data_IF_504347696994
#
_entry.id   IF_504347696994
#
_cell.length_a   1.000
_cell.length_b   1.000
_cell.length_c   1.000
_cell.angle_alpha   90.00
_cell.angle_beta   90.00
_cell.angle_gamma   90.00
#
_symmetry.space_group_name_H-M   'P 1'
#
loop_
_entity.id
_entity.type
_entity.pdbx_description
1 polymer ?
#
# COMPACT_ATOMS: atom_id res chain seq x y z
N UNK A 1 43.74 5.67 9.07
CA UNK A 1 42.70 5.05 9.98
C UNK A 1 41.38 4.68 9.20
N UNK A 2 41.83 3.48 8.73
CA UNK A 2 40.80 2.41 8.01
C UNK A 2 39.86 2.37 8.97
N UNK A 3 38.11 2.90 9.01
CA UNK A 3 37.16 3.08 9.18
C UNK A 3 36.73 1.01 8.41
N UNK A 4 36.74 0.27 9.09
CA UNK A 4 35.75 -1.03 8.57
C UNK A 4 34.55 -0.95 9.02
N UNK A 5 33.58 -0.10 8.29
CA UNK A 5 32.44 -0.47 8.63
C UNK A 5 32.14 -1.68 8.83
N UNK A 6 31.98 -2.38 9.78
CA UNK A 6 31.18 -3.62 10.22
C UNK A 6 30.07 -3.86 9.38
N UNK A 7 29.71 -4.31 8.20
CA UNK A 7 28.59 -4.72 7.72
C UNK A 7 27.97 -5.77 8.28
N UNK A 8 27.44 -5.24 9.30
CA UNK A 8 26.44 -5.62 10.37
C UNK A 8 24.60 -5.58 9.22
N UNK A 9 24.55 -6.39 8.45
CA UNK A 9 23.53 -6.88 7.70
C UNK A 9 22.00 -6.65 8.73
N UNK A 10 22.18 -5.14 8.33
CA UNK A 10 20.41 -4.52 8.89
C UNK A 10 19.63 -5.60 7.64
N UNK A 11 19.21 -6.66 8.36
CA UNK A 11 18.23 -7.72 8.54
C UNK A 11 17.09 -6.42 7.24
N UNK A 12 17.05 -5.84 6.20
CA UNK A 12 16.08 -5.55 6.04
C UNK A 12 14.40 -5.75 6.05
N UNK A 13 13.89 -6.40 6.54
CA UNK A 13 13.10 -6.69 7.28
C UNK A 13 11.41 -6.06 6.49
N UNK A 14 10.82 -6.77 5.53
CA UNK A 14 10.12 -5.97 5.19
C UNK A 14 8.90 -4.95 6.05
N UNK A 15 8.34 -4.06 5.44
CA UNK A 15 7.06 -3.80 6.31
C UNK A 15 5.66 -4.65 5.97
N UNK A 16 5.97 -5.12 4.74
CA UNK A 16 4.39 -5.74 5.03
C UNK A 16 4.64 -7.28 4.10
N UNK A 17 4.33 -8.27 4.52
CA UNK A 17 4.86 -9.99 3.57
C UNK A 17 2.96 -10.36 3.87
N UNK A 18 3.07 -11.18 2.33
CA UNK A 18 1.77 -11.79 2.07
C UNK A 18 2.00 -13.47 2.73
N UNK A 19 1.19 -13.49 3.83
CA UNK A 19 1.47 -14.85 4.25
C UNK A 19 0.66 -15.81 3.75
N UNK A 20 0.42 -17.37 3.87
CA UNK A 20 -0.12 -18.38 3.26
C UNK A 20 -0.05 -19.31 4.43
N UNK A 21 -0.88 -19.77 5.18
CA UNK A 21 -1.13 -21.13 5.80
C UNK A 21 -0.38 -22.19 5.64
N UNK A 22 0.40 -22.65 4.10
CA UNK A 22 0.82 -23.80 4.31
C UNK A 22 2.30 -23.60 4.19
N UNK A 23 2.90 -22.13 4.86
CA UNK A 23 4.71 -21.85 4.51
C UNK A 23 4.70 -22.40 5.96
N UNK A 24 5.89 -22.61 5.86
CA UNK A 24 7.16 -23.85 6.89
C UNK A 24 7.57 -23.07 7.65
N UNK A 25 7.78 -21.28 7.37
CA UNK A 25 8.17 -20.63 7.96
C UNK A 25 7.63 -19.09 7.92
N UNK A 26 6.84 -18.24 8.67
CA UNK A 26 6.63 -17.32 8.56
C UNK A 26 7.67 -16.55 8.84
N UNK A 27 8.48 -15.39 8.09
CA UNK A 27 9.33 -14.16 8.19
C UNK A 27 9.03 -13.42 8.72
N UNK A 28 9.49 -12.37 9.41
CA UNK A 28 9.28 -10.98 10.15
C UNK A 28 8.73 -10.30 9.34
N UNK A 29 7.34 -9.29 9.89
CA UNK A 29 6.83 -8.02 8.72
C UNK A 29 6.52 -7.45 10.02
N UNK A 30 6.52 -5.91 10.21
CA UNK A 30 5.24 -5.18 10.73
C UNK A 30 4.09 -5.20 10.27
N UNK A 31 3.78 -5.74 9.39
CA UNK A 31 2.65 -5.50 8.82
C UNK A 31 2.03 -7.11 8.15
N UNK A 32 1.48 -8.09 8.86
CA UNK A 32 1.22 -9.24 8.28
C UNK A 32 -0.51 -8.85 7.20
N UNK A 33 -0.04 -9.06 6.10
CA UNK A 33 -0.64 -9.38 4.87
C UNK A 33 -1.44 -10.94 4.89
N UNK A 34 -2.86 -11.16 4.11
CA UNK A 34 -3.44 -12.41 3.84
C UNK A 34 -4.64 -12.36 3.09
N UNK A 35 -4.50 -13.55 2.30
CA UNK A 35 -6.25 -13.18 1.27
C UNK A 35 -6.75 -14.07 2.51
N UNK A 36 -8.09 -13.10 3.11
CA UNK A 36 -9.34 -13.85 3.37
C UNK A 36 -9.98 -14.99 2.95
N UNK A 37 -9.71 -15.99 3.62
CA UNK A 37 -10.71 -17.24 3.17
C UNK A 37 -11.36 -17.95 4.32
N UNK A 38 -12.18 -19.03 4.42
CA UNK A 38 -12.27 -20.05 5.65
C UNK A 38 -11.48 -20.64 5.59
N UNK A 39 -10.24 -20.49 5.52
CA UNK A 39 -8.99 -21.15 6.25
C UNK A 39 -8.52 -20.77 7.47
N UNK A 40 -8.51 -19.40 7.30
CA UNK A 40 -8.67 -18.72 8.49
C UNK A 40 -9.44 -18.35 9.57
N UNK A 41 -9.18 -19.12 10.97
CA UNK A 41 -9.78 -18.97 12.12
C UNK A 41 -9.23 -17.86 13.14
N UNK A 42 -10.07 -17.32 13.89
CA UNK A 42 -9.24 -16.01 15.11
C UNK A 42 -7.75 -16.69 15.35
N UNK A 43 -7.76 -17.77 16.08
CA UNK A 43 -6.27 -18.15 16.61
C UNK A 43 -5.73 -19.11 15.50
N UNK A 44 -5.51 -18.87 14.43
CA UNK A 44 -4.82 -19.37 13.61
C UNK A 44 -4.10 -17.51 12.98
N UNK A 45 -5.02 -16.53 12.98
CA UNK A 45 -4.07 -15.21 13.18
C UNK A 45 -3.43 -14.89 14.25
N UNK A 46 -3.97 -15.12 15.23
CA UNK A 46 -3.38 -15.25 16.38
C UNK A 46 -1.71 -15.50 16.57
N UNK A 47 -2.01 -16.84 15.88
CA UNK A 47 -0.67 -17.32 15.81
C UNK A 47 -0.05 -17.01 14.99
N UNK A 48 -0.22 -16.61 13.67
CA UNK A 48 0.55 -16.12 13.04
C UNK A 48 1.23 -14.52 13.41
N UNK A 49 0.29 -13.60 13.73
CA UNK A 49 0.62 -12.61 14.41
C UNK A 49 1.81 -12.76 15.15
N UNK A 50 2.02 -13.84 16.05
CA UNK A 50 2.56 -14.12 17.24
C UNK A 50 4.05 -14.36 16.17
N UNK A 51 3.59 -15.44 15.26
CA UNK A 51 4.98 -16.32 14.85
C UNK A 51 5.50 -15.14 13.72
N UNK A 52 4.76 -14.07 13.09
CA UNK A 52 5.35 -13.21 12.39
C UNK A 52 5.93 -12.27 12.94
N UNK A 53 5.65 -11.78 14.13
CA UNK A 53 5.94 -10.57 15.12
C UNK A 53 5.51 -9.74 14.90
N UNK A 54 4.17 -9.81 13.85
CA UNK A 54 3.57 -8.87 12.97
C UNK A 54 2.58 -7.77 13.93
N UNK A 55 3.05 -6.54 13.98
CA UNK A 55 2.46 -5.43 14.77
C UNK A 55 0.59 -5.04 14.63
N UNK A 56 0.27 -5.27 13.56
CA UNK A 56 -1.40 -5.63 12.95
C UNK A 56 -1.39 -6.33 11.37
N UNK A 57 -2.16 -6.54 11.75
CA UNK A 57 -2.68 -7.79 9.87
C UNK A 57 -3.80 -7.31 9.20
N UNK A 58 -3.55 -7.64 7.96
CA UNK A 58 -4.38 -6.74 7.29
C UNK A 58 -5.08 -7.89 5.95
N UNK A 59 -6.19 -7.72 5.83
CA UNK A 59 -7.04 -8.86 5.06
C UNK A 59 -7.33 -8.58 4.02
N UNK A 60 -6.79 -9.35 3.26
CA UNK A 60 -6.87 -8.89 1.43
C UNK A 60 -8.07 -9.81 1.15
N UNK A 61 -9.35 -9.20 1.04
CA UNK A 61 -10.67 -9.41 -0.38
C UNK A 61 -10.56 -9.48 -1.23
N UNK A 62 -10.97 -10.70 -1.79
CA UNK A 62 -10.09 -10.80 -3.35
C UNK A 62 -11.67 -11.04 -3.84
N UNK A 63 -12.95 -11.71 -3.26
CA UNK A 63 -13.83 -11.83 -4.21
C UNK A 63 -15.04 -11.04 -3.16
N UNK A 64 -16.20 -11.09 -3.56
CA UNK A 64 -17.53 -10.27 -3.21
C UNK A 64 -18.27 -11.39 -2.03
N UNK A 65 -17.61 -12.14 -1.46
CA UNK A 65 -17.86 -12.90 -0.14
C UNK A 65 -17.70 -12.34 0.67
N UNK A 66 -19.55 -12.41 1.72
CA UNK A 66 -18.82 -11.63 2.97
C UNK A 66 -18.70 -12.74 3.95
N UNK A 67 -17.50 -12.79 5.03
CA UNK A 67 -16.72 -13.62 5.24
C UNK A 67 -17.02 -12.87 6.98
N UNK A 68 -17.11 -13.56 7.75
CA UNK A 68 -17.45 -13.66 9.21
C UNK A 68 -15.95 -12.22 9.54
N UNK A 69 -16.89 -11.21 10.42
CA UNK A 69 -15.79 -10.25 10.94
C UNK A 69 -14.74 -11.22 12.06
N UNK A 70 -13.50 -10.90 11.75
CA UNK A 70 -12.43 -11.22 12.78
C UNK A 70 -11.79 -10.04 13.30
N UNK A 71 -11.98 -10.62 14.84
CA UNK A 71 -11.58 -9.08 15.55
C UNK A 71 -10.03 -8.92 15.72
N UNK A 72 -9.25 -9.87 15.08
CA UNK A 72 -7.70 -9.38 14.89
C UNK A 72 -7.00 -8.88 13.48
N UNK A 73 -8.24 -8.55 12.63
CA UNK A 73 -8.13 -7.88 11.66
C UNK A 73 -8.13 -6.51 11.62
N UNK A 74 -7.33 -5.81 11.71
CA UNK A 74 -7.02 -3.91 12.33
C UNK A 74 -7.87 -3.62 10.75
N UNK A 75 -7.09 -4.18 9.11
CA UNK A 75 -8.01 -3.47 7.86
C UNK A 75 -7.75 -4.35 7.23
N UNK A 76 -9.10 -4.74 6.41
CA UNK A 76 -9.27 -5.15 5.57
C UNK A 76 -9.19 -4.74 3.60
N UNK A 77 -8.78 -4.84 2.62
CA UNK A 77 -8.49 -4.31 1.48
C UNK A 77 -9.28 -5.00 0.43
N UNK A 78 -9.80 -4.61 -0.32
CA UNK A 78 -10.98 -5.30 -1.23
C UNK A 78 -9.93 -4.88 -2.71
N UNK A 79 -9.21 -6.14 -3.32
CA UNK A 79 -8.90 -6.18 -4.54
C UNK A 79 -9.02 -6.88 -5.73
N UNK A 80 -8.67 -6.88 -6.94
CA UNK A 80 -8.59 -8.47 -7.85
C UNK A 80 -7.38 -9.32 -7.53
N UNK A 81 -7.89 -10.46 -7.60
CA UNK A 81 -6.82 -11.91 -7.16
C UNK A 81 -5.25 -11.54 -7.85
N UNK A 82 -5.30 -10.76 -8.98
CA UNK A 82 -4.11 -10.52 -10.16
C UNK A 82 -3.22 -8.87 -9.37
N UNK A 83 -4.59 -8.08 -8.55
CA UNK A 83 -4.15 -6.98 -7.67
C UNK A 83 -3.24 -7.46 -6.60
N UNK A 84 -3.10 -8.00 -5.72
CA UNK A 84 -2.42 -9.15 -4.30
C UNK A 84 -1.17 -8.50 -4.11
N UNK A 85 -0.24 -8.68 -5.34
CA UNK A 85 1.37 -8.29 -5.11
C UNK A 85 0.85 -7.36 -5.48
N UNK A 86 0.20 -6.00 -6.08
CA UNK A 86 0.28 -4.93 -6.30
C UNK A 86 -0.18 -4.33 -4.73
N UNK A 87 -0.88 -4.42 -3.81
CA UNK A 87 -1.29 -3.90 -2.64
C UNK A 87 0.06 -4.53 -1.63
N UNK A 88 0.30 -5.82 -1.67
CA UNK A 88 1.13 -5.72 -0.66
C UNK A 88 2.88 -4.73 -1.22
N UNK A 89 2.96 -4.46 -1.98
CA UNK A 89 4.19 -3.68 -2.82
C UNK A 89 3.91 -2.46 -2.13
N UNK A 90 2.49 -1.66 -2.03
CA UNK A 90 2.07 -0.35 -1.76
C UNK A 90 2.38 -0.37 0.08
N UNK A 91 2.08 -1.12 0.95
CA UNK A 91 1.98 -1.56 2.03
C UNK A 91 3.53 -1.52 2.54
N UNK A 92 4.63 -2.35 1.47
CA UNK A 92 5.82 -2.46 1.70
C UNK A 92 6.27 -1.31 1.60
N UNK A 93 6.41 -0.48 3.16
CA UNK A 93 7.10 1.06 3.03
C UNK A 93 8.88 0.60 3.48
N UNK A 94 9.53 1.12 2.63
CA UNK A 94 11.20 1.14 2.87
C UNK A 94 10.99 2.47 3.00
N UNK A 95 11.19 2.85 4.09
CA UNK A 95 11.66 4.69 4.59
C UNK A 95 13.11 5.19 3.87
N UNK A 96 14.18 4.08 3.21
CA UNK A 96 15.28 4.74 2.76
C UNK A 96 15.25 5.17 1.33
N UNK A 97 14.37 4.37 0.42
CA UNK A 97 13.82 5.02 -0.63
C UNK A 97 12.89 5.42 -1.72
N UNK A 98 12.43 6.43 -0.53
CA UNK A 98 11.14 7.43 -1.04
C UNK A 98 11.69 9.07 -0.21
N UNK A 99 11.50 10.32 -1.26
CA UNK A 99 10.94 11.37 -0.77
C UNK A 99 10.55 11.36 0.07
N UNK A 100 9.32 10.79 0.15
CA UNK A 100 7.68 11.67 0.96
C UNK A 100 7.87 9.99 2.18
N UNK A 101 8.22 10.50 3.45
CA UNK A 101 8.79 9.77 4.61
C UNK A 101 7.16 9.45 5.26
N UNK A 102 6.50 8.04 4.66
CA UNK A 102 5.68 7.68 5.41
C UNK A 102 6.27 6.17 6.55
N UNK A 103 5.84 5.89 7.35
CA UNK A 103 6.23 4.70 8.07
C UNK A 103 4.86 4.45 8.40
N UNK A 104 5.08 2.81 9.25
CA UNK A 104 4.10 2.01 9.43
C UNK A 104 3.02 2.25 10.03
N UNK A 105 3.56 3.44 11.21
CA UNK A 105 2.85 4.11 11.84
C UNK A 105 1.89 5.05 11.32
N UNK A 106 1.80 5.43 10.50
CA UNK A 106 1.58 6.37 9.37
C UNK A 106 0.50 5.56 9.05
N UNK A 107 0.22 3.95 8.11
CA UNK A 107 -0.56 3.09 7.73
C UNK A 107 -1.60 2.44 8.77
N UNK A 108 -1.23 2.29 10.31
CA UNK A 108 -1.76 1.68 11.34
C UNK A 108 -2.82 2.52 11.71
N UNK A 109 -2.15 4.15 11.54
CA UNK A 109 -3.45 4.99 11.91
C UNK A 109 -4.15 5.47 10.66
N UNK A 110 -4.00 5.26 9.24
CA UNK A 110 -4.86 4.68 8.28
C UNK A 110 -6.00 4.08 8.52
N UNK A 111 -5.78 2.34 8.99
CA UNK A 111 -6.90 1.23 9.31
C UNK A 111 -7.71 1.90 10.56
N UNK A 112 -7.04 2.44 11.65
CA UNK A 112 -7.43 2.97 13.00
C UNK A 112 -8.57 4.16 12.28
N UNK A 113 -8.60 4.77 11.19
CA UNK A 113 -9.95 5.76 10.59
C UNK A 113 -10.75 4.68 9.81
N UNK A 114 -10.58 4.12 9.07
CA UNK A 114 -11.45 2.97 8.28
C UNK A 114 -11.06 1.53 8.53
N UNK A 115 -11.76 0.51 8.68
CA UNK A 115 -11.42 -0.82 8.39
C UNK A 115 -11.91 -1.50 7.22
N UNK A 116 -12.15 -0.50 6.36
CA UNK A 116 -12.66 -1.31 4.71
C UNK A 116 -11.78 -0.42 3.71
N UNK A 117 -11.18 -0.64 2.96
CA UNK A 117 -10.66 -0.06 1.93
C UNK A 117 -10.83 -0.73 0.57
N UNK A 118 -10.78 -0.08 -0.79
CA UNK A 118 -10.67 -0.61 -1.98
C UNK A 118 -9.42 -0.26 -2.49
N UNK A 119 -8.88 -1.68 -3.30
CA UNK A 119 -7.53 -1.14 -4.10
C UNK A 119 -8.05 -0.35 -5.71
N UNK A 120 -7.00 0.54 -5.75
CA UNK A 120 -7.54 1.12 -7.15
C UNK A 120 -5.60 1.56 -8.26
N UNK A 121 -5.63 1.19 -9.41
CA UNK A 121 -4.56 1.69 -9.92
C UNK A 121 -4.79 2.20 -11.38
N UNK A 122 -3.51 3.01 -11.61
CA UNK A 122 -4.19 3.58 -13.14
C UNK A 122 -2.05 3.72 -13.03
N UNK A 123 -1.81 3.24 -14.89
CA UNK A 123 -0.50 3.03 -15.43
C UNK A 123 -0.67 4.25 -16.84
N UNK A 124 0.42 4.42 -17.17
CA UNK A 124 0.68 4.86 -18.95
C UNK A 124 2.04 4.50 -18.66
N UNK A 125 2.31 4.40 -20.45
CA UNK A 125 3.48 3.96 -21.03
C UNK A 125 3.85 4.53 -22.27
N UNK A 126 4.54 5.16 -22.51
CA UNK A 126 5.59 5.90 -23.56
C UNK A 126 6.48 6.33 -23.50
N UNK A 127 7.07 7.35 -24.37
CA UNK A 127 8.19 7.65 -24.55
C UNK A 127 8.87 8.86 -23.69
N UNK A 128 7.76 9.75 -23.10
CA UNK A 128 8.00 11.04 -22.13
C UNK A 128 7.37 11.04 -20.67
N UNK A 129 8.16 10.88 -20.11
CA UNK A 129 7.77 10.57 -18.54
C UNK A 129 6.85 11.62 -18.37
N UNK A 130 7.47 13.10 -18.63
CA UNK A 130 5.72 13.95 -18.19
C UNK A 130 4.44 13.79 -18.14
N UNK A 131 4.34 13.44 -19.84
CA UNK A 131 3.07 12.86 -19.98
C UNK A 131 2.88 11.64 -19.56
N UNK A 132 3.65 10.73 -19.37
CA UNK A 132 3.08 9.31 -18.45
C UNK A 132 2.70 10.11 -17.32
N UNK A 133 2.95 10.82 -16.15
CA UNK A 133 2.77 11.09 -15.01
C UNK A 133 1.53 11.79 -15.05
N UNK A 134 1.23 12.77 -15.94
CA UNK A 134 0.08 13.43 -16.26
C UNK A 134 -1.20 12.66 -16.97
N UNK A 135 -0.94 11.62 -18.05
CA UNK A 135 -1.86 10.38 -18.05
C UNK A 135 -2.00 9.72 -16.88
N UNK A 136 -1.55 9.07 -16.14
CA UNK A 136 -1.30 8.15 -14.92
C UNK A 136 -2.38 8.70 -13.86
N UNK A 137 -1.97 10.23 -13.69
CA UNK A 137 -2.70 10.93 -12.46
C UNK A 137 -4.30 11.07 -13.23
N UNK A 138 -4.55 11.55 -14.26
CA UNK A 138 -5.89 12.01 -14.73
C UNK A 138 -6.86 10.47 -15.05
N UNK A 139 -5.91 8.97 -15.07
CA UNK A 139 -6.73 8.13 -14.94
C UNK A 139 -7.20 7.70 -13.70
N UNK A 140 -6.11 7.63 -12.88
CA UNK A 140 -6.67 7.60 -11.11
C UNK A 140 -7.80 8.57 -10.91
N UNK A 141 -7.54 9.59 -11.04
CA UNK A 141 -8.65 10.88 -11.03
C UNK A 141 -9.54 10.44 -11.12
N UNK A 142 -9.97 10.45 -12.67
CA UNK A 142 -11.20 9.58 -13.28
C UNK A 142 -11.79 8.61 -12.59
N UNK A 143 -10.95 7.50 -11.70
CA UNK A 143 -11.71 6.27 -11.15
C UNK A 143 -12.18 6.90 -9.44
N UNK A 144 -11.23 7.93 -8.92
CA UNK A 144 -11.60 8.31 -7.62
C UNK A 144 -12.58 9.33 -7.79
N UNK A 145 -12.90 10.28 -8.80
CA UNK A 145 -14.27 10.76 -9.12
C UNK A 145 -15.59 10.32 -8.73
N UNK A 146 -15.36 9.08 -9.67
CA UNK A 146 -16.93 7.74 -9.15
C UNK A 146 -16.93 7.42 -7.52
N UNK A 147 -16.22 7.74 -6.63
CA UNK A 147 -16.35 7.18 -5.17
C UNK A 147 -16.57 8.26 -4.36
N UNK A 148 -18.24 8.38 -3.81
CA UNK A 148 -18.59 9.36 -2.93
C UNK A 148 -17.54 9.50 -1.76
N UNK A 149 -17.80 10.65 -1.27
CA UNK A 149 -17.10 10.58 0.39
C UNK A 149 -16.12 9.84 0.67
N UNK A 150 -14.85 10.03 -0.03
CA UNK A 150 -13.83 9.22 0.05
C UNK A 150 -13.58 9.63 1.52
N UNK A 151 -13.04 8.99 3.03
CA UNK A 151 -12.39 9.29 4.26
C UNK A 151 -10.97 9.16 4.48
N UNK A 152 -10.08 8.23 3.62
CA UNK A 152 -9.05 7.73 3.69
C UNK A 152 -8.73 7.62 2.27
N UNK A 153 -7.29 8.34 2.12
CA UNK A 153 -6.71 7.69 0.86
C UNK A 153 -5.24 7.53 1.18
N UNK A 154 -4.62 6.54 0.92
CA UNK A 154 -3.87 6.68 0.45
C UNK A 154 -2.72 5.74 -0.74
N UNK A 155 -1.62 6.82 -1.58
CA UNK A 155 -1.46 6.65 -2.73
C UNK A 155 -0.40 6.61 -3.05
N UNK A 156 0.08 5.57 -3.66
CA UNK A 156 1.71 5.15 -4.16
C UNK A 156 2.63 5.57 -5.24
N UNK A 157 3.61 6.08 -5.76
CA UNK A 157 3.88 6.45 -7.11
C UNK A 157 5.13 5.64 -6.83
N UNK A 158 4.83 4.63 -8.33
CA UNK A 158 5.82 3.56 -8.68
C UNK A 158 6.43 4.30 -10.22
N UNK A 159 7.79 4.80 -10.46
CA UNK A 159 8.57 5.08 -11.43
C UNK A 159 10.06 4.87 -11.51
N UNK A 160 10.27 4.52 -12.63
CA UNK A 160 12.23 4.39 -12.93
C UNK A 160 13.04 4.99 -12.32
N UNK A 161 12.91 6.52 -11.72
CA UNK A 161 14.14 7.02 -10.36
C UNK A 161 12.76 7.52 -9.31
N UNK A 162 13.76 7.76 -8.24
CA UNK A 162 13.37 8.67 -7.25
C UNK A 162 11.97 9.53 -7.97
N UNK A 163 10.62 9.70 -8.20
CA UNK A 163 9.75 10.29 -8.72
C UNK A 163 10.48 11.73 -7.91
N UNK A 164 10.69 13.07 -8.89
CA UNK A 164 11.12 14.23 -8.83
C UNK A 164 10.43 15.25 -7.80
N UNK A 165 10.79 15.82 -6.77
CA UNK A 165 10.10 17.08 -5.47
C UNK A 165 8.52 17.10 -6.61
N UNK A 166 8.96 17.46 -7.77
CA UNK A 166 7.72 18.17 -8.85
C UNK A 166 6.81 17.25 -9.45
N UNK A 167 7.20 15.83 -9.57
CA UNK A 167 6.03 14.61 -9.65
C UNK A 167 4.95 14.31 -8.46
N UNK A 168 5.98 14.56 -7.13
CA UNK A 168 5.32 14.39 -6.09
C UNK A 168 4.32 15.56 -5.81
N UNK A 169 4.38 16.55 -5.79
CA UNK A 169 3.38 18.12 -5.72
C UNK A 169 2.93 18.21 -6.60
N UNK A 170 3.02 17.67 -8.51
CA UNK A 170 1.96 17.47 -9.14
C UNK A 170 0.67 16.21 -8.99
N UNK A 171 1.31 15.10 -8.56
CA UNK A 171 0.55 14.38 -8.07
C UNK A 171 -0.58 14.70 -6.49
N UNK A 172 0.20 15.11 -5.57
CA UNK A 172 -0.36 15.28 -4.60
C UNK A 172 -1.59 16.93 -4.65
N UNK A 173 -1.09 18.03 -5.71
CA UNK A 173 -2.30 18.74 -5.62
C UNK A 173 -3.25 18.61 -6.65
N UNK A 174 -2.82 17.84 -7.84
CA UNK A 174 -4.29 16.62 -8.21
C UNK A 174 -4.93 15.89 -8.09
N UNK A 175 -4.69 15.11 -7.05
CA UNK A 175 -5.42 14.50 -5.98
C UNK A 175 -6.57 15.48 -4.83
N UNK A 176 -5.34 16.66 -4.12
CA UNK A 176 -6.26 16.90 -3.19
C UNK A 176 -7.09 18.10 -3.76
N UNK A 177 -6.82 18.54 -5.18
CA UNK A 177 -7.93 19.23 -6.01
C UNK A 177 -9.12 18.48 -6.38
N UNK A 178 -9.41 17.55 -6.29
CA UNK A 178 -10.76 16.37 -6.55
C UNK A 178 -11.19 16.17 -4.81
N UNK A 179 -10.20 16.53 -3.95
CA UNK A 179 -10.85 15.81 -2.60
C UNK A 179 -11.23 17.16 -2.12
N UNK A 180 -12.28 18.16 -2.69
CA UNK A 180 -13.12 19.14 -2.17
C UNK A 180 -13.09 19.47 -0.11
N UNK A 181 -12.86 18.12 -0.07
CA UNK A 181 -13.47 18.03 1.86
C UNK A 181 -12.22 18.61 2.61
N UNK A 182 -11.96 19.04 3.84
CA UNK A 182 -10.90 19.28 4.43
C UNK A 182 -10.91 18.21 5.33
N UNK A 183 -11.68 16.84 5.31
CA UNK A 183 -11.62 16.27 6.37
C UNK A 183 -11.26 14.66 5.91
N UNK A 184 -10.61 14.64 4.52
CA UNK A 184 -9.98 13.24 3.86
C UNK A 184 -8.86 13.57 4.50
N UNK A 185 -8.45 12.22 5.50
CA UNK A 185 -6.97 12.01 5.52
C UNK A 185 -6.30 11.11 4.44
N UNK A 186 -5.01 12.08 3.73
CA UNK A 186 -4.68 11.73 2.50
C UNK A 186 -2.70 11.58 3.11
N UNK A 187 -2.66 10.24 2.04
CA UNK A 187 -1.06 9.84 2.79
C UNK A 187 -0.53 9.56 1.17
N UNK A 188 0.80 9.90 1.03
CA UNK A 188 1.87 9.45 -0.26
C UNK A 188 2.89 8.43 -0.24
N UNK A 189 3.06 7.89 -1.04
CA UNK A 189 4.34 7.20 -0.79
C UNK A 189 5.15 7.27 -2.33
N UNK A 190 6.61 6.95 -2.31
CA UNK A 190 6.53 6.65 -3.67
C UNK A 190 7.66 5.62 -3.63
N UNK A 191 8.17 4.59 -4.67
CA UNK A 191 9.03 3.34 -4.52
C UNK A 191 9.68 3.53 -6.14
N UNK A 192 10.63 2.90 -6.32
CA UNK A 192 11.19 2.50 -7.49
C UNK A 192 10.76 1.00 -7.72
N UNK A 193 10.64 1.46 -9.63
CA UNK A 193 10.26 0.19 -10.73
C UNK A 193 11.48 -0.21 -11.39
N UNK A 194 11.54 -1.36 -11.34
CA UNK A 194 12.72 -1.73 -13.37
C UNK A 194 12.17 -1.57 -14.49
N UNK A 195 10.29 -1.17 -14.24
CA UNK A 195 10.26 -1.46 -15.79
C UNK A 195 10.21 0.33 -16.55
N UNK A 196 11.16 -0.10 -17.40
CA UNK A 196 11.43 1.68 -18.32
C UNK A 196 10.31 1.41 -19.34
N UNK A 197 9.91 2.95 -19.18
CA UNK A 197 8.73 3.76 -20.09
C UNK A 197 7.35 3.06 -19.44
N UNK A 198 7.50 3.42 -17.55
CA UNK A 198 5.95 2.82 -17.01
C UNK A 198 5.99 4.20 -16.06
N UNK A 199 5.09 4.15 -15.97
CA UNK A 199 4.62 5.10 -14.78
C UNK A 199 3.19 4.57 -14.24
N UNK A 200 3.46 4.46 -12.80
CA UNK A 200 2.10 3.82 -12.11
C UNK A 200 1.82 4.51 -10.77
N UNK A 201 0.84 4.89 -10.86
CA UNK A 201 -0.30 4.97 -9.46
C UNK A 201 -1.19 4.15 -8.79
N UNK A 202 -0.84 3.53 -7.47
CA UNK A 202 -1.74 2.78 -6.91
C UNK A 202 -2.29 3.39 -5.92
N UNK A 203 -3.19 3.58 -5.23
CA UNK A 203 -4.23 3.80 -4.11
C UNK A 203 -4.93 2.70 -3.38
N UNK A 204 -5.47 2.87 -2.31
CA UNK A 204 -6.14 2.23 -1.28
C UNK A 204 -7.19 3.50 -0.93
N UNK A 205 -8.51 3.75 -0.71
CA UNK A 205 -9.21 4.29 -0.02
C UNK A 205 -10.46 4.03 0.53
N UNK A 206 -10.81 4.59 1.30
CA UNK A 206 -12.14 4.37 2.41
C UNK A 206 -13.03 5.25 1.70
N UNK A 207 -14.29 4.99 1.74
CA UNK A 207 -15.39 5.64 1.48
C UNK A 207 -16.22 5.33 2.69
N UNK A 208 -17.70 6.15 3.14
CA UNK A 208 -18.24 6.25 3.98
C UNK A 208 -19.78 5.33 3.66
#
# INVERSE_FOLDING_TARGET
>A
MKYQLDASHIDDIPSAVLYRRAMDHYPKSSIGCFVINDDWSEQALLDLKKKSEAWFLVGLQTNDHEYEHLDMIEGIIRCQPDEVNDVIKLLDINSASTIIGIDVVDIKSLFDICNSFKFVQASATGEYESDLIKVAAHKLINKLEKVHNIKALFVGMCGIQSSPLETCSYISETVEALLSNDDVSIYYCSSMIDELSTFRLKAIYAEE
#
